data_IF_999368087885
#
_entry.id   IF_999368087885
#
_cell.length_a   1.000
_cell.length_b   1.000
_cell.length_c   1.000
_cell.angle_alpha   90.00
_cell.angle_beta   90.00
_cell.angle_gamma   90.00
#
_symmetry.space_group_name_H-M   'P 1'
#
loop_
_entity.id
_entity.type
_entity.pdbx_description
1 polymer ?
#
# COMPACT_ATOMS: atom_id res chain seq x y z
N UNK A 1 2.26 57.57 -0.73
CA UNK A 1 3.41 56.38 -1.16
C UNK A 1 3.00 55.41 -1.08
N UNK A 2 1.61 54.54 -0.87
CA UNK A 2 1.32 53.69 -0.59
C UNK A 2 1.18 52.48 -1.01
N UNK A 3 2.44 51.34 -0.84
CA UNK A 3 2.90 50.49 -1.43
C UNK A 3 1.60 49.05 -1.35
N UNK A 4 1.11 48.74 -2.48
CA UNK A 4 0.57 47.93 -2.65
C UNK A 4 1.34 46.46 -2.34
N UNK A 5 1.36 45.86 -1.47
CA UNK A 5 1.82 44.19 -1.15
C UNK A 5 0.61 43.44 -1.74
N UNK A 6 1.43 42.65 -3.28
CA UNK A 6 1.01 41.33 -4.01
C UNK A 6 1.47 40.09 -3.01
N UNK A 7 0.64 39.89 -2.74
CA UNK A 7 0.27 38.15 -1.54
C UNK A 7 0.21 37.66 -2.80
N UNK A 8 1.18 36.96 -3.94
CA UNK A 8 1.42 35.63 -4.76
C UNK A 8 0.74 34.97 -3.56
N UNK A 9 -0.42 33.90 -3.82
CA UNK A 9 -0.57 32.52 -3.36
C UNK A 9 0.33 31.77 -3.65
N UNK A 10 0.98 31.16 -2.80
CA UNK A 10 2.05 29.73 -3.34
C UNK A 10 1.42 28.49 -3.48
N UNK A 11 0.54 28.62 -4.77
CA UNK A 11 0.26 27.63 -5.47
C UNK A 11 1.29 26.70 -5.14
N UNK A 12 1.13 25.34 -4.40
CA UNK A 12 1.32 24.14 -3.97
C UNK A 12 1.19 23.58 -4.86
N UNK A 13 2.88 23.05 -5.71
CA UNK A 13 2.62 22.31 -7.20
C UNK A 13 1.43 20.92 -6.53
N UNK A 14 0.87 20.56 -6.96
CA UNK A 14 0.28 19.15 -6.92
C UNK A 14 1.54 18.29 -7.36
N UNK A 15 2.09 18.12 -6.21
CA UNK A 15 2.88 17.25 -6.35
C UNK A 15 2.83 15.56 -6.78
N UNK A 16 3.38 15.16 -8.35
CA UNK A 16 3.36 14.13 -8.62
C UNK A 16 3.44 12.96 -7.16
N UNK A 17 2.31 11.93 -7.77
CA UNK A 17 1.72 10.81 -6.46
C UNK A 17 3.39 10.25 -6.49
N UNK A 18 3.27 9.74 -4.97
CA UNK A 18 4.71 9.12 -4.86
C UNK A 18 4.67 7.69 -5.74
N UNK A 19 5.83 7.26 -6.05
CA UNK A 19 6.62 6.25 -7.16
C UNK A 19 5.57 5.39 -6.40
N UNK A 20 6.11 4.94 -5.06
CA UNK A 20 5.45 3.54 -4.22
C UNK A 20 3.91 3.68 -4.28
N UNK A 21 3.18 4.67 -4.40
CA UNK A 21 1.75 4.28 -4.27
C UNK A 21 1.36 3.88 -5.70
N UNK A 22 1.90 4.70 -7.01
CA UNK A 22 1.68 4.36 -8.42
C UNK A 22 2.35 2.63 -8.34
N UNK A 23 2.85 2.05 -7.31
CA UNK A 23 3.82 0.81 -7.36
C UNK A 23 2.66 -0.36 -7.10
N UNK A 24 2.47 0.27 -5.74
CA UNK A 24 1.59 -1.10 -5.03
C UNK A 24 -0.37 -1.15 -5.20
N UNK A 25 -0.46 -0.02 -5.75
CA UNK A 25 -1.92 0.36 -6.01
C UNK A 25 -2.68 -0.55 -6.88
N UNK A 26 -1.76 -0.95 -8.53
CA UNK A 26 -2.49 -1.89 -9.01
C UNK A 26 -2.21 -3.18 -8.61
N UNK A 27 -0.56 -3.30 -7.66
CA UNK A 27 -0.52 -5.01 -7.03
C UNK A 27 -1.05 -5.25 -5.93
N UNK A 28 -1.62 -4.26 -5.55
CA UNK A 28 -2.67 -4.71 -4.71
C UNK A 28 -4.03 -4.51 -4.92
N UNK A 29 -4.72 -4.65 -6.61
CA UNK A 29 -5.84 -4.44 -7.20
C UNK A 29 -7.12 -3.64 -6.84
N UNK A 30 -6.14 -2.53 -6.27
CA UNK A 30 -6.55 -1.20 -5.85
C UNK A 30 -7.45 -0.43 -6.62
N UNK A 31 -7.29 -0.24 -8.21
CA UNK A 31 -7.55 0.25 -9.22
C UNK A 31 -8.18 -0.14 -10.05
N UNK A 32 -9.35 -0.90 -9.78
CA UNK A 32 -9.89 -1.48 -10.61
C UNK A 32 -11.57 -0.54 -10.40
N UNK A 33 -12.37 -0.46 -11.78
CA UNK A 33 -13.41 0.47 -11.54
C UNK A 33 -12.98 2.17 -11.34
N UNK A 34 -12.09 2.19 -11.83
CA UNK A 34 -11.35 3.49 -11.77
C UNK A 34 -10.46 4.21 -12.81
N UNK A 35 -11.03 4.67 -13.71
CA UNK A 35 -10.07 4.59 -15.38
C UNK A 35 -8.82 5.87 -14.57
N UNK A 36 -9.04 6.98 -13.47
CA UNK A 36 -8.45 7.99 -12.95
C UNK A 36 -8.04 7.62 -12.01
N UNK A 37 -7.32 6.49 -11.86
CA UNK A 37 -6.74 5.86 -10.51
C UNK A 37 -5.44 6.48 -9.91
N UNK A 38 -4.98 6.63 -11.29
CA UNK A 38 -3.20 7.23 -10.94
C UNK A 38 -3.72 8.79 -10.61
N UNK A 39 -5.03 9.77 -10.81
CA UNK A 39 -4.71 10.65 -10.20
C UNK A 39 -6.26 10.91 -8.74
N UNK A 40 -6.71 9.90 -8.17
CA UNK A 40 -7.26 10.12 -7.21
C UNK A 40 -7.33 9.07 -6.19
N UNK A 41 -6.72 10.24 -5.49
CA UNK A 41 -5.82 10.06 -4.04
C UNK A 41 -6.72 8.94 -2.81
N UNK A 42 -7.97 8.81 -3.23
CA UNK A 42 -8.67 7.57 -2.45
C UNK A 42 -8.71 5.92 -2.82
N UNK A 43 -7.65 5.61 -3.92
CA UNK A 43 -7.52 4.64 -4.90
C UNK A 43 -6.99 3.79 -3.58
N UNK A 44 -5.91 4.60 -2.82
CA UNK A 44 -4.46 3.82 -2.06
C UNK A 44 -4.25 5.18 -1.37
N UNK A 45 -4.90 5.69 -0.23
CA UNK A 45 -4.74 6.47 0.25
C UNK A 45 -2.72 6.53 1.36
N UNK A 46 -2.18 7.79 1.86
CA UNK A 46 -1.66 7.59 2.23
C UNK A 46 -1.73 6.63 3.55
N UNK A 47 -2.10 6.57 4.19
CA UNK A 47 -2.96 5.75 5.67
C UNK A 47 -2.63 4.21 5.26
N UNK A 48 -2.82 3.44 4.30
CA UNK A 48 -2.67 2.76 3.75
C UNK A 48 -0.87 2.24 4.63
N UNK A 49 0.10 3.14 4.74
CA UNK A 49 1.22 2.42 4.98
C UNK A 49 1.86 3.51 6.28
N UNK A 50 0.79 4.53 6.19
CA UNK A 50 1.59 5.77 7.09
C UNK A 50 0.31 5.91 7.91
N UNK A 51 0.85 6.83 9.46
CA UNK A 51 -0.54 7.35 10.02
C UNK A 51 -0.86 8.31 9.74
N UNK A 52 0.00 9.28 8.62
CA UNK A 52 -0.44 10.61 8.33
C UNK A 52 -0.95 10.62 7.03
N UNK A 53 -2.39 11.16 6.77
CA UNK A 53 -3.06 10.89 5.39
C UNK A 53 -2.01 11.20 4.28
N UNK A 54 -1.31 12.41 4.97
CA UNK A 54 -0.14 13.24 3.80
C UNK A 54 1.05 12.32 3.46
N UNK A 55 1.17 11.16 4.19
CA UNK A 55 1.98 9.93 4.56
C UNK A 55 3.72 10.90 5.01
N UNK A 56 5.07 9.94 4.64
CA UNK A 56 6.02 10.57 5.75
C UNK A 56 5.84 9.50 7.16
N UNK A 57 6.87 9.88 8.11
CA UNK A 57 6.55 9.25 9.23
C UNK A 57 5.77 10.21 10.21
N UNK A 58 5.06 9.30 11.39
CA UNK A 58 5.35 7.79 11.37
C UNK A 58 4.82 7.20 10.38
N UNK A 59 5.01 5.92 10.62
CA UNK A 59 4.84 4.60 9.54
C UNK A 59 3.61 3.66 10.43
N UNK A 60 2.52 3.46 9.67
CA UNK A 60 1.62 2.29 10.78
C UNK A 60 2.19 1.11 10.63
N UNK A 61 1.47 -0.23 11.48
CA UNK A 61 2.25 -1.38 11.47
C UNK A 61 2.14 -1.65 10.28
N UNK A 62 1.57 -2.00 9.22
CA UNK A 62 1.94 -2.65 7.81
C UNK A 62 3.19 -2.10 7.05
N UNK A 63 2.99 -0.44 7.55
CA UNK A 63 4.48 0.45 6.58
C UNK A 63 5.56 0.15 6.97
N UNK A 64 5.37 -0.61 8.69
CA UNK A 64 6.85 -0.96 9.75
C UNK A 64 7.14 -1.91 9.20
N UNK A 65 6.01 -2.89 9.27
CA UNK A 65 6.40 -4.49 8.02
C UNK A 65 6.86 -4.58 7.18
N UNK A 66 6.48 -3.57 5.82
CA UNK A 66 7.59 -3.49 4.95
C UNK A 66 8.81 -3.00 5.06
N UNK A 67 8.98 -1.78 6.12
CA UNK A 67 10.98 -1.89 6.49
C UNK A 67 11.28 -2.94 6.84
N UNK A 68 10.60 -3.93 7.70
CA UNK A 68 11.42 -5.05 8.25
C UNK A 68 11.80 -5.56 7.35
N UNK A 69 10.75 -5.95 6.33
CA UNK A 69 10.64 -7.12 5.17
C UNK A 69 12.13 -6.60 4.09
N UNK A 70 12.52 -5.11 4.30
CA UNK A 70 13.37 -4.74 3.39
C UNK A 70 14.64 -5.09 4.50
N UNK A 71 14.81 -4.39 5.73
CA UNK A 71 15.64 -4.77 6.92
C UNK A 71 16.28 -6.58 6.43
N UNK A 72 15.07 -7.53 7.02
CA UNK A 72 15.80 -8.40 6.82
C UNK A 72 16.23 -9.24 5.68
N UNK A 73 15.76 -9.30 4.31
CA UNK A 73 16.20 -8.96 3.05
C UNK A 73 17.49 -8.80 3.14
N UNK A 74 17.99 -7.76 3.23
CA UNK A 74 19.26 -7.02 3.23
C UNK A 74 20.12 -7.61 4.22
N UNK A 75 19.43 -7.91 5.20
CA UNK A 75 21.25 -9.06 5.85
C UNK A 75 20.87 -10.41 5.50
N UNK A 76 20.12 -10.65 4.49
CA UNK A 76 20.25 -12.17 4.04
C UNK A 76 21.14 -12.03 2.45
N UNK A 77 21.73 -10.43 2.55
CA UNK A 77 22.08 -10.33 1.01
C UNK A 77 21.76 -10.01 -0.25
N UNK A 78 20.09 -9.85 -0.11
CA UNK A 78 19.15 -9.78 -1.23
C UNK A 78 18.49 -8.20 -0.96
N UNK A 79 18.99 -7.10 -2.21
CA UNK A 79 17.87 -6.14 -2.50
C UNK A 79 17.11 -6.19 -2.91
N UNK A 80 15.73 -6.24 -2.22
CA UNK A 80 14.60 -5.75 -3.04
C UNK A 80 14.61 -4.42 -3.62
N UNK A 81 13.07 -4.58 -4.95
CA UNK A 81 12.77 -3.42 -5.07
C UNK A 81 11.52 -3.53 -3.90
N UNK A 82 10.84 -2.28 -4.04
CA UNK A 82 9.23 -2.28 -3.16
C UNK A 82 8.38 -3.06 -3.97
N UNK A 83 7.74 -3.46 -5.09
CA UNK A 83 6.75 -4.37 -5.54
C UNK A 83 7.89 -5.91 -4.87
N UNK A 84 8.60 -6.36 -4.83
CA UNK A 84 9.25 -7.37 -4.38
C UNK A 84 9.19 -7.56 -2.81
N UNK A 85 9.39 -6.21 -1.84
CA UNK A 85 9.14 -6.69 -0.88
C UNK A 85 7.61 -6.81 -0.10
N UNK A 86 6.83 -5.99 -0.96
CA UNK A 86 5.56 -6.10 -0.79
C UNK A 86 4.51 -7.35 -0.87
N UNK A 87 5.65 -8.32 -2.20
CA UNK A 87 5.08 -9.56 -2.27
C UNK A 87 5.68 -10.51 -1.47
N UNK A 88 6.74 -10.29 -0.78
CA UNK A 88 7.55 -10.98 -0.03
C UNK A 88 6.42 -10.90 1.27
N UNK A 89 6.09 -10.05 1.63
CA UNK A 89 5.22 -9.75 3.01
C UNK A 89 4.41 -10.12 2.78
N UNK A 90 3.08 -10.04 1.72
CA UNK A 90 1.93 -10.55 1.75
C UNK A 90 1.98 -12.18 1.38
N UNK A 91 3.14 -13.11 1.10
CA UNK A 91 3.45 -14.11 0.45
C UNK A 91 3.49 -14.71 2.21
N UNK A 92 4.13 -13.98 3.12
CA UNK A 92 4.55 -14.70 4.61
C UNK A 92 3.55 -14.52 5.46
N UNK A 93 2.00 -14.42 5.41
CA UNK A 93 0.64 -14.63 6.13
C UNK A 93 0.95 -14.02 7.25
N UNK A 94 1.38 -12.59 7.27
CA UNK A 94 1.79 -12.09 8.91
C UNK A 94 0.56 -11.15 8.78
N UNK A 95 0.72 -10.87 10.06
CA UNK A 95 -0.91 -9.57 10.73
C UNK A 95 -0.10 -8.55 11.40
N UNK A 96 -0.18 -7.60 10.40
CA UNK A 96 0.81 -6.59 11.02
C UNK A 96 0.44 -5.27 12.03
N UNK A 97 -0.86 -5.64 12.69
CA UNK A 97 -1.61 -5.03 13.32
C UNK A 97 -2.23 -5.48 14.32
N UNK A 98 -1.88 -6.78 14.04
CA UNK A 98 -2.83 -7.52 14.88
C UNK A 98 -4.35 -8.63 15.46
N UNK A 99 -4.83 -7.48 14.37
CA UNK A 99 -6.15 -8.10 14.94
C UNK A 99 -7.12 -9.11 14.21
N UNK A 100 -6.23 -9.94 14.27
CA UNK A 100 -6.30 -11.68 13.77
C UNK A 100 -6.84 -12.14 12.50
N UNK A 101 -6.85 -11.01 11.34
CA UNK A 101 -6.80 -11.27 10.02
C UNK A 101 -5.24 -10.82 9.42
N UNK A 102 -4.70 -11.55 8.49
CA UNK A 102 -3.59 -11.68 7.79
C UNK A 102 -3.79 -10.74 6.64
N UNK A 103 -2.13 -9.38 6.69
CA UNK A 103 -2.04 -8.62 5.82
C UNK A 103 -2.91 -8.63 4.25
N UNK A 104 -2.34 -9.80 3.79
CA UNK A 104 -2.90 -9.92 2.43
C UNK A 104 -4.65 -10.47 2.45
N UNK A 105 -5.38 -10.92 3.53
CA UNK A 105 -6.86 -11.23 3.39
C UNK A 105 -7.81 -9.77 4.03
N UNK A 106 -7.06 -9.03 4.79
CA UNK A 106 -7.17 -7.42 4.72
C UNK A 106 -7.66 -6.62 3.39
N UNK A 107 -6.32 -6.77 2.55
CA UNK A 107 -6.30 -6.29 1.53
C UNK A 107 -7.23 -7.03 0.19
N UNK A 108 -7.13 -8.45 0.60
CA UNK A 108 -8.25 -8.89 -0.33
C UNK A 108 -9.62 -8.52 -0.54
N UNK A 109 -9.73 -8.02 0.91
CA UNK A 109 -11.63 -7.82 1.80
C UNK A 109 -11.37 -6.09 1.50
N UNK A 110 -10.76 -5.57 0.83
CA UNK A 110 -10.46 -4.12 0.69
C UNK A 110 -10.67 -3.23 2.44
N UNK A 111 -10.08 -3.68 3.11
CA UNK A 111 -9.67 -3.57 4.59
C UNK A 111 -8.25 -3.01 4.54
N UNK A 112 -7.73 -2.27 5.78
CA UNK A 112 -6.76 -1.68 5.93
C UNK A 112 -5.42 -2.52 6.82
N UNK A 113 -4.69 -2.91 6.10
CA UNK A 113 -4.02 -3.62 7.11
C UNK A 113 -3.09 -3.27 8.04
N UNK A 114 -2.98 -1.80 8.60
CA UNK A 114 -2.59 -1.46 9.49
C UNK A 114 -3.69 -0.80 10.43
N UNK A 115 -4.43 -0.71 10.54
CA UNK A 115 -5.55 -0.57 11.02
C UNK A 115 -6.34 -1.74 11.94
N UNK A 116 -6.23 -1.62 13.22
CA UNK A 116 -6.94 -3.05 13.55
C UNK A 116 -8.54 -2.88 13.79
N UNK A 117 -9.04 -1.37 13.36
CA UNK A 117 -10.41 -1.15 13.29
C UNK A 117 -11.15 -1.30 12.26
N UNK A 118 -10.59 -1.52 11.05
CA UNK A 118 -10.26 -1.82 9.71
C UNK A 118 -9.76 -3.35 9.05
N UNK A 119 -11.47 -4.17 9.82
CA UNK A 119 -10.99 -5.32 9.80
C UNK A 119 -12.26 -5.62 8.89
N UNK A 120 -12.08 -7.32 8.20
CA UNK A 120 -13.22 -7.60 7.37
C UNK A 120 -13.99 -7.95 8.11
N UNK A 121 -15.78 -7.86 8.22
CA UNK A 121 -16.56 -8.67 8.74
C UNK A 121 -16.96 -9.79 8.12
N UNK A 122 -16.18 -10.55 7.33
CA UNK A 122 -16.44 -11.69 7.00
C UNK A 122 -15.39 -13.03 8.08
N UNK A 123 -16.19 -13.81 8.82
CA UNK A 123 -15.23 -15.09 9.39
C UNK A 123 -13.55 -15.22 8.42
N UNK A 124 -12.64 -14.89 9.04
CA UNK A 124 -11.46 -15.30 8.51
C UNK A 124 -11.11 -16.78 8.09
N UNK A 125 -11.82 -17.74 8.15
CA UNK A 125 -12.23 -19.01 7.61
C UNK A 125 -12.27 -18.79 6.40
N UNK A 126 -13.60 -18.93 6.41
CA UNK A 126 -14.31 -18.41 5.16
C UNK A 126 -13.21 -17.41 3.77
N UNK A 127 -13.18 -16.25 4.86
CA UNK A 127 -12.48 -15.38 3.83
C UNK A 127 -10.92 -15.87 3.45
N UNK A 128 -9.74 -16.75 4.14
CA UNK A 128 -9.07 -17.58 3.49
C UNK A 128 -9.51 -18.30 2.92
N UNK A 129 -10.42 -19.38 2.51
CA UNK A 129 -11.24 -20.38 1.56
C UNK A 129 -11.51 -19.22 -0.31
N UNK A 130 -11.80 -18.24 0.09
CA UNK A 130 -12.24 -17.05 -0.66
C UNK A 130 -11.02 -16.67 -1.44
N UNK A 131 -10.14 -16.50 -0.74
CA UNK A 131 -8.59 -15.90 -1.12
C UNK A 131 -8.06 -16.49 -1.95
N UNK A 132 -7.81 -18.26 -1.59
CA UNK A 132 -7.50 -19.52 -1.96
C UNK A 132 -8.17 -19.27 -3.47
N UNK A 133 -9.04 -19.11 -3.48
CA UNK A 133 -10.07 -19.79 -4.39
C UNK A 133 -9.73 -18.18 -5.69
N UNK A 134 -9.64 -17.12 -4.72
CA UNK A 134 -9.08 -16.06 -6.00
C UNK A 134 -7.55 -16.06 -6.50
N UNK A 135 -7.18 -17.06 -6.17
CA UNK A 135 -5.34 -16.99 -6.59
C UNK A 135 -4.13 -16.58 -5.52
N UNK A 136 -4.93 -16.44 -4.34
CA UNK A 136 -3.94 -16.56 -3.09
C UNK A 136 -2.79 -15.12 -2.77
N UNK A 137 -1.64 -15.41 -2.67
CA UNK A 137 -1.37 -14.15 -2.03
C UNK A 137 -0.05 -14.06 -3.87
N UNK A 138 -0.38 -14.53 -4.14
CA UNK A 138 0.21 -15.27 -6.03
C UNK A 138 -0.53 -13.94 -6.76
N UNK A 139 -1.98 -13.72 -6.53
CA UNK A 139 -2.56 -12.25 -6.96
C UNK A 139 -1.53 -10.91 -6.74
N UNK A 140 -0.63 -10.27 -5.82
CA UNK A 140 -0.16 -9.65 -5.37
C UNK A 140 1.12 -9.73 -5.85
N UNK A 141 1.51 -10.39 -6.86
CA UNK A 141 3.18 -10.63 -7.20
C UNK A 141 3.52 -9.12 -8.11
N UNK A 142 4.98 -9.10 -8.11
CA UNK A 142 4.97 -8.07 -8.76
C UNK A 142 4.84 -7.97 -9.84
N UNK A 143 4.02 -6.44 -10.49
CA UNK A 143 4.28 -6.55 -11.36
C UNK A 143 5.28 -7.01 -12.93
N UNK A 144 4.98 -7.57 -13.94
CA UNK A 144 5.78 -8.13 -14.63
C UNK A 144 6.50 -6.86 -15.39
N UNK A 145 7.73 -6.81 -15.45
CA UNK A 145 8.20 -5.00 -16.27
C UNK A 145 8.03 -5.43 -17.35
N UNK A 146 7.18 -4.41 -18.03
CA UNK A 146 7.28 -4.10 -19.31
C UNK A 146 8.48 -4.10 -20.11
N UNK A 147 8.74 -5.46 -21.43
CA UNK A 147 9.49 -5.63 -22.22
C UNK A 147 9.80 -4.40 -22.41
N UNK A 148 11.04 -3.19 -22.10
CA UNK A 148 11.02 -2.22 -22.94
C UNK A 148 10.71 -2.30 -24.56
N UNK A 149 10.40 -1.40 -25.24
CA UNK A 149 10.43 -0.88 -26.24
C UNK A 149 11.66 0.31 -26.66
#
# INVERSE_FOLDING_TARGET
MAGLVLLSPLLSPAGALPRYRIQAAPQLHLTEGNELWELDRRVMPCTYCHVNADGGAPWNPFGQAIQATFAREAKEGRHLTFPQALSTLLQADTDADGDGYPDALEIYAKTLPGDPASRPEQPVDELRAAFAAAGGAEQFAPPKKKAGK
#
